data_IF_305472497922
#
_entry.id   IF_305472497922
#
_cell.length_a   1.000
_cell.length_b   1.000
_cell.length_c   1.000
_cell.angle_alpha   90.00
_cell.angle_beta   90.00
_cell.angle_gamma   90.00
#
_symmetry.space_group_name_H-M   'P 1'
#
loop_
_entity.id
_entity.type
_entity.pdbx_description
1 polymer ?
#
# COMPACT_ATOMS: atom_id res chain seq x y z
N UNK A 1 9.43 5.23 11.89
CA UNK A 1 11.03 5.29 11.74
C UNK A 1 10.94 6.81 10.96
N UNK A 2 11.83 7.08 10.61
CA UNK A 2 11.24 8.47 9.58
C UNK A 2 11.69 8.37 8.51
N UNK A 3 12.08 7.36 8.04
CA UNK A 3 12.30 6.98 6.72
C UNK A 3 10.99 6.16 5.98
N UNK A 4 10.86 5.37 7.11
CA UNK A 4 9.35 4.65 6.69
C UNK A 4 8.36 5.26 6.79
N UNK A 5 8.29 6.41 7.36
CA UNK A 5 7.30 7.81 7.95
C UNK A 5 7.00 8.30 6.62
N UNK A 6 7.91 8.85 5.97
CA UNK A 6 8.74 9.17 4.66
C UNK A 6 7.91 8.44 3.74
N UNK A 7 8.34 7.12 3.62
CA UNK A 7 7.92 6.27 2.43
C UNK A 7 6.12 6.33 2.41
N UNK A 8 5.88 6.20 3.18
CA UNK A 8 4.28 5.94 3.60
C UNK A 8 3.88 7.17 3.57
N UNK A 9 3.95 8.64 3.66
CA UNK A 9 3.87 9.94 3.09
C UNK A 9 3.86 10.25 1.39
N UNK A 10 4.89 9.69 0.79
CA UNK A 10 5.35 9.33 -0.72
C UNK A 10 4.65 8.86 -1.36
N UNK A 11 3.98 7.40 -0.91
CA UNK A 11 3.12 6.88 -1.37
C UNK A 11 1.75 7.12 -1.27
N UNK A 12 1.47 7.71 -0.04
CA UNK A 12 0.33 7.96 0.07
C UNK A 12 -0.25 9.11 -0.64
N UNK A 13 0.56 9.74 -1.35
CA UNK A 13 0.72 11.01 -2.24
C UNK A 13 0.51 10.53 -3.25
N UNK A 14 1.50 9.83 -3.68
CA UNK A 14 1.62 9.14 -5.10
C UNK A 14 0.15 8.62 -5.37
N UNK A 15 -0.91 7.88 -4.72
CA UNK A 15 -1.96 7.21 -4.94
C UNK A 15 -2.91 8.07 -4.67
N UNK A 16 -2.99 9.26 -3.68
CA UNK A 16 -4.12 10.00 -3.88
C UNK A 16 -4.39 10.87 -5.30
N UNK A 17 -3.05 11.24 -5.77
CA UNK A 17 -2.63 11.88 -7.15
C UNK A 17 -3.31 11.35 -7.99
N UNK A 18 -3.22 9.71 -8.55
CA UNK A 18 -3.98 8.55 -9.43
C UNK A 18 -5.41 8.91 -9.09
N UNK A 19 -6.00 8.85 -7.47
CA UNK A 19 -6.99 8.60 -7.37
C UNK A 19 -7.91 9.43 -8.17
N UNK A 20 -7.62 10.33 -7.69
CA UNK A 20 -8.07 12.25 -8.13
C UNK A 20 -8.18 12.08 -9.69
N UNK A 21 -7.52 11.61 -10.48
CA UNK A 21 -6.90 11.78 -11.87
C UNK A 21 -8.14 10.52 -12.85
N UNK A 22 -8.43 9.48 -11.83
CA UNK A 22 -9.23 8.20 -11.87
C UNK A 22 -9.00 6.50 -11.52
N UNK A 23 -9.98 7.20 -10.64
CA UNK A 23 -10.26 5.45 -9.59
C UNK A 23 -9.90 4.07 -10.37
N UNK A 24 -10.37 4.19 -11.62
CA UNK A 24 -10.53 2.84 -12.47
C UNK A 24 -8.86 2.16 -12.53
N UNK A 25 -8.19 3.18 -12.92
CA UNK A 25 -6.84 2.93 -13.12
C UNK A 25 -5.90 2.34 -11.79
N UNK A 26 -5.92 2.60 -10.72
CA UNK A 26 -5.32 2.25 -9.56
C UNK A 26 -6.11 1.05 -9.39
N UNK A 27 -7.59 0.97 -9.51
CA UNK A 27 -8.58 -0.35 -8.95
C UNK A 27 -7.74 -1.58 -10.10
N UNK A 28 -7.41 -1.01 -10.94
CA UNK A 28 -7.05 -2.22 -12.36
C UNK A 28 -5.42 -2.41 -11.99
N UNK A 29 -5.04 -1.74 -11.72
CA UNK A 29 -3.40 -1.81 -11.24
C UNK A 29 -3.03 -2.65 -10.13
N UNK A 30 -3.79 -2.72 -8.95
CA UNK A 30 -3.89 -2.98 -7.75
C UNK A 30 -4.38 -4.73 -8.02
N UNK A 31 -5.66 -4.95 -8.41
CA UNK A 31 -6.01 -6.44 -9.50
C UNK A 31 -4.90 -6.64 -9.77
N UNK A 32 -4.27 -6.16 -10.79
CA UNK A 32 -3.60 -7.13 -11.66
C UNK A 32 -2.25 -7.23 -11.15
N UNK A 33 -1.84 -7.15 -9.68
CA UNK A 33 -0.40 -7.15 -9.02
C UNK A 33 -1.18 -8.49 -7.90
N UNK A 34 -2.10 -8.28 -7.23
CA UNK A 34 -2.76 -8.66 -6.87
C UNK A 34 -2.83 -10.77 -7.19
N UNK A 35 -1.69 -11.46 -5.88
CA UNK A 35 -1.28 -12.94 -6.45
C UNK A 35 -2.03 -13.82 -6.94
N UNK A 36 -3.91 -13.55 -6.38
CA UNK A 36 -4.67 -15.10 -5.98
C UNK A 36 -5.49 -14.03 -5.44
N UNK A 37 -6.98 -14.75 -6.34
CA UNK A 37 -8.22 -14.57 -5.36
C UNK A 37 -8.02 -16.09 -4.53
N UNK A 38 -7.64 -15.71 -3.19
CA UNK A 38 -7.96 -16.96 -2.01
C UNK A 38 -9.21 -17.36 -2.12
N UNK A 39 -9.01 -18.66 -1.69
CA UNK A 39 -10.55 -20.14 -2.08
C UNK A 39 -11.95 -19.15 -1.66
N UNK A 40 -11.66 -18.18 -0.92
CA UNK A 40 -12.64 -17.29 -0.19
C UNK A 40 -13.24 -16.23 -1.28
N UNK A 41 -12.66 -15.98 -2.45
CA UNK A 41 -12.92 -14.65 -3.48
C UNK A 41 -12.51 -13.29 -3.04
N UNK A 42 -11.45 -13.45 -1.90
CA UNK A 42 -10.85 -12.33 -1.45
C UNK A 42 -9.71 -12.41 -2.11
N UNK A 43 -9.64 -10.76 -2.66
CA UNK A 43 -8.33 -10.70 -3.02
C UNK A 43 -6.98 -10.00 -2.18
N UNK A 44 -5.82 -10.80 -2.04
CA UNK A 44 -4.93 -10.50 -1.08
C UNK A 44 -3.75 -10.03 -2.10
N UNK A 45 -2.93 -9.23 -0.76
CA UNK A 45 -1.55 -8.67 -1.14
C UNK A 45 -0.60 -8.86 -0.26
N UNK A 46 0.62 -9.08 -0.29
CA UNK A 46 1.83 -9.12 0.10
C UNK A 46 3.18 -8.10 -0.31
N UNK A 47 3.94 -8.07 0.89
CA UNK A 47 5.04 -6.95 0.46
C UNK A 47 5.56 -6.83 -0.57
N UNK A 48 5.78 -8.06 -1.74
CA UNK A 48 6.52 -7.82 -2.91
C UNK A 48 5.42 -7.14 -3.95
N UNK A 49 4.34 -7.44 -3.95
CA UNK A 49 3.26 -7.02 -4.89
C UNK A 49 2.85 -5.60 -4.75
N UNK A 50 3.22 -5.22 -2.80
CA UNK A 50 3.33 -3.85 -2.78
C UNK A 50 4.01 -3.16 -3.42
N UNK A 51 5.63 -3.70 -3.40
CA UNK A 51 6.46 -3.13 -3.97
C UNK A 51 6.77 -3.17 -5.10
N UNK A 52 5.93 -3.36 -5.93
CA UNK A 52 5.59 -3.67 -7.49
C UNK A 52 4.93 -2.47 -7.67
N UNK A 53 3.84 -2.34 -7.04
CA UNK A 53 2.70 -1.05 -7.25
C UNK A 53 3.45 0.34 -6.93
N UNK A 54 4.21 0.15 -6.30
CA UNK A 54 4.72 1.59 -5.65
C UNK A 54 6.05 2.16 -6.39
N UNK A 55 6.42 0.85 -6.78
CA UNK A 55 7.66 1.03 -7.89
C UNK A 55 6.82 1.69 -9.30
N UNK A 56 5.75 1.28 -9.25
CA UNK A 56 5.02 2.04 -10.87
C UNK A 56 4.27 3.09 -10.26
N UNK A 57 4.36 3.51 -9.16
CA UNK A 57 4.03 4.59 -8.75
C UNK A 57 4.67 5.50 -8.69
N UNK A 58 6.25 5.20 -9.17
CA UNK A 58 7.52 6.04 -9.67
C UNK A 58 7.98 6.12 -7.92
N UNK A 59 8.03 5.42 -6.94
CA UNK A 59 8.04 5.39 -5.76
C UNK A 59 9.46 4.78 -5.59
N UNK A 60 10.56 4.99 -5.18
CA UNK A 60 11.95 4.17 -4.79
C UNK A 60 12.08 3.52 -3.33
N UNK A 61 11.50 2.16 -3.18
CA UNK A 61 11.64 1.49 -2.64
C UNK A 61 12.22 0.12 -2.68
N UNK A 62 13.35 -0.80 -1.38
CA UNK A 62 13.78 -1.96 -1.27
C UNK A 62 12.92 -2.65 -0.73
N UNK A 63 12.98 -4.03 -0.96
CA UNK A 63 12.42 -5.19 -0.49
C UNK A 63 12.49 -5.02 1.19
N UNK A 64 13.54 -4.88 1.53
CA UNK A 64 13.47 -4.43 3.34
C UNK A 64 12.37 -3.42 3.66
N UNK A 65 12.45 -2.45 2.76
CA UNK A 65 11.50 -1.44 3.24
C UNK A 65 10.02 -1.44 2.93
N UNK A 66 9.61 -2.01 1.61
CA UNK A 66 8.42 -3.06 1.32
C UNK A 66 8.18 -3.51 2.37
N UNK A 67 8.69 -4.62 2.84
CA UNK A 67 8.25 -5.67 4.26
C UNK A 67 8.09 -4.72 5.26
N UNK A 68 9.18 -3.97 5.92
CA UNK A 68 8.57 -3.47 7.05
C UNK A 68 7.52 -2.41 6.84
N UNK A 69 7.56 -1.43 5.80
CA UNK A 69 6.33 -0.44 5.59
C UNK A 69 4.81 -1.55 5.72
N UNK A 70 4.67 -2.70 4.82
CA UNK A 70 3.70 -3.35 4.75
C UNK A 70 3.37 -3.91 6.47
N UNK A 71 4.58 -4.93 7.03
CA UNK A 71 4.53 -4.82 8.23
C UNK A 71 3.94 -3.55 9.06
N UNK A 72 3.90 -2.84 8.75
CA UNK A 72 2.97 -1.95 9.51
C UNK A 72 1.66 -1.92 10.17
N UNK A 73 1.04 -3.00 8.49
CA UNK A 73 -0.39 -3.34 8.21
C UNK A 73 -0.73 -4.81 8.72
N UNK A 74 0.35 -5.40 8.35
CA UNK A 74 0.47 -6.67 8.69
C UNK A 74 0.74 -7.11 10.02
N UNK A 75 -0.26 -7.02 11.00
CA UNK A 75 -0.05 -7.60 12.45
C UNK A 75 -0.15 -8.59 12.85
N UNK A 76 -0.59 -9.05 11.97
CA UNK A 76 -1.14 -10.73 12.19
C UNK A 76 0.46 -11.63 11.80
N UNK A 77 1.20 -11.40 11.04
CA UNK A 77 2.54 -11.71 10.71
C UNK A 77 1.62 -13.04 9.76
N UNK A 78 1.14 -12.41 8.88
CA UNK A 78 0.40 -14.05 7.96
C UNK A 78 1.13 -13.58 6.54
N UNK A 79 1.97 -12.54 6.30
CA UNK A 79 2.50 -12.20 5.01
C UNK A 79 1.37 -11.93 3.86
N UNK A 80 0.01 -11.27 4.59
CA UNK A 80 -0.39 -11.41 3.27
C UNK A 80 -1.73 -10.53 3.90
N UNK A 81 -2.56 -9.46 3.34
CA UNK A 81 -3.67 -8.88 3.84
C UNK A 81 -5.02 -8.67 2.61
N UNK A 82 -6.22 -8.56 3.20
CA UNK A 82 -7.16 -8.48 2.50
C UNK A 82 -6.98 -6.81 1.97
N UNK A 83 -6.65 -7.05 -0.15
CA UNK A 83 -6.66 -5.55 -0.21
C UNK A 83 -7.23 -4.69 0.02
N UNK A 84 -8.52 -4.76 0.30
CA UNK A 84 -9.71 -3.65 0.50
C UNK A 84 -9.54 -2.76 2.34
N UNK A 85 -8.80 -4.15 2.98
CA UNK A 85 -8.22 -3.31 4.47
C UNK A 85 -7.10 -3.09 4.43
N UNK A 86 -6.38 -3.73 3.75
CA UNK A 86 -4.82 -2.38 3.61
C UNK A 86 -5.17 -1.54 2.94
N UNK A 87 -5.69 -1.05 1.92
CA UNK A 87 -6.31 0.39 1.11
C UNK A 87 -6.67 1.13 2.23
N UNK A 88 -8.05 0.35 3.06
CA UNK A 88 -8.41 1.43 4.09
C UNK A 88 -7.39 1.87 5.09
N UNK A 89 -6.58 1.08 5.63
CA UNK A 89 -5.98 1.37 6.98
C UNK A 89 -4.68 2.26 6.25
N UNK A 90 -4.15 2.16 4.92
CA UNK A 90 -2.88 2.50 4.63
C UNK A 90 -3.70 4.66 4.32
N UNK A 91 -4.70 4.66 4.04
CA UNK A 91 -5.01 5.85 3.87
C UNK A 91 -5.44 6.32 4.86
N UNK A 92 -5.88 5.79 6.10
CA UNK A 92 -6.39 6.26 7.52
C UNK A 92 -5.26 6.83 8.10
N UNK A 93 -4.07 5.98 8.16
CA UNK A 93 -2.41 6.57 8.88
C UNK A 93 -2.00 7.38 8.20
N UNK A 94 -2.38 7.14 6.64
CA UNK A 94 -1.56 8.48 6.21
C UNK A 94 -2.74 10.09 6.23
N UNK A 95 -3.85 10.14 6.71
CA UNK A 95 -4.42 10.85 7.34
C UNK A 95 -3.47 11.25 8.44
N UNK A 96 -4.04 10.53 9.43
CA UNK A 96 -3.06 10.54 10.39
C UNK A 96 -2.16 11.33 10.87
N UNK A 97 -0.81 10.43 9.86
CA UNK A 97 0.56 11.45 9.90
C UNK A 97 0.88 12.99 9.34
N UNK A 98 -0.33 13.03 8.82
CA UNK A 98 -0.63 14.52 8.44
C UNK A 98 -1.25 15.68 9.20
N UNK A 99 -1.46 15.27 9.94
CA UNK A 99 -2.33 15.59 11.21
C UNK A 99 -0.81 16.22 12.53
N UNK A 100 -0.04 14.63 12.59
CA UNK A 100 1.31 14.97 13.16
C UNK A 100 2.34 16.16 13.21
N UNK A 101 2.09 17.00 11.89
CA UNK A 101 2.98 18.20 11.97
C UNK A 101 2.64 19.31 12.04
N UNK A 102 3.57 19.73 13.15
CA UNK A 102 3.33 20.78 14.21
C UNK A 102 2.86 22.64 13.07
#
# INVERSE_FOLDING_TARGET
SVRLDLLHKEVAERVQAKVVTGNKDMIRMFNFFARKKSGSGHVTIGHKEFLGIVQKLGVYMTEREACALFGRYDTECVGAKSYFQFIDLFFDEGERIRVDEP
#
